data_IF_842925891130
#
_entry.id   IF_842925891130
#
_cell.length_a   1.000
_cell.length_b   1.000
_cell.length_c   1.000
_cell.angle_alpha   90.00
_cell.angle_beta   90.00
_cell.angle_gamma   90.00
#
_symmetry.space_group_name_H-M   'P 1'
#
loop_
_entity.id
_entity.type
_entity.pdbx_description
1 polymer ?
#
# COMPACT_ATOMS: atom_id res chain seq x y z
N UNK A 1 1.90 -21.88 8.16
CA UNK A 1 1.91 -21.02 8.95
C UNK A 1 2.47 -19.64 8.21
N UNK A 2 3.70 -19.69 7.57
CA UNK A 2 4.08 -18.69 7.00
C UNK A 2 3.18 -17.85 6.07
N UNK A 3 2.95 -18.99 5.06
CA UNK A 3 2.09 -18.30 3.29
C UNK A 3 1.38 -17.34 4.24
N UNK A 4 0.67 -16.78 4.98
CA UNK A 4 -0.17 -15.92 5.78
C UNK A 4 0.42 -14.38 5.49
N UNK A 5 1.85 -14.40 5.05
CA UNK A 5 2.96 -12.85 5.06
C UNK A 5 2.99 -12.74 3.53
N UNK A 6 2.28 -13.27 2.73
CA UNK A 6 2.56 -12.72 1.40
C UNK A 6 2.11 -11.25 0.91
N UNK A 7 0.86 -10.78 1.88
CA UNK A 7 0.54 -9.49 1.91
C UNK A 7 1.12 -8.64 2.51
N UNK A 8 2.36 -9.10 3.62
CA UNK A 8 3.36 -8.18 4.34
C UNK A 8 4.56 -8.03 3.47
N UNK A 9 4.77 -8.79 3.15
CA UNK A 9 6.61 -9.07 1.86
C UNK A 9 5.83 -8.03 0.65
N UNK A 10 4.81 -8.56 0.05
CA UNK A 10 4.26 -7.41 -0.88
C UNK A 10 4.13 -6.16 -0.51
N UNK A 11 3.70 -5.45 0.05
CA UNK A 11 3.79 -4.24 0.62
C UNK A 11 4.54 -3.86 1.26
N UNK A 12 5.66 -4.63 2.05
CA UNK A 12 7.21 -4.36 2.01
C UNK A 12 7.93 -3.63 0.72
N UNK A 13 7.78 -4.37 -0.60
CA UNK A 13 8.47 -4.90 -1.40
C UNK A 13 8.06 -3.62 -2.34
N UNK A 14 6.75 -3.32 -2.41
CA UNK A 14 6.16 -2.08 -2.89
C UNK A 14 6.89 -0.63 -2.30
N UNK A 15 7.02 -0.31 -0.43
CA UNK A 15 7.17 0.67 -0.09
C UNK A 15 8.76 0.61 -0.49
N UNK A 16 9.77 -0.45 -0.20
CA UNK A 16 11.01 -0.21 -0.81
C UNK A 16 11.75 0.47 -1.94
N UNK A 17 10.24 0.48 -2.98
CA UNK A 17 10.25 0.68 -4.08
C UNK A 17 10.10 2.39 -4.00
N UNK A 18 8.80 2.50 -3.36
CA UNK A 18 8.90 3.90 -2.88
C UNK A 18 9.65 4.55 -2.22
N UNK A 19 10.69 3.90 -1.42
CA UNK A 19 11.78 4.87 -1.04
C UNK A 19 13.32 5.92 -2.14
N UNK A 20 12.92 4.83 -3.24
CA UNK A 20 13.82 6.05 -4.23
C UNK A 20 13.76 7.46 -4.40
N UNK A 21 15.16 7.91 -4.81
CA UNK A 21 14.77 9.44 -4.43
C UNK A 21 14.19 10.07 -6.18
N UNK A 22 14.71 9.11 -7.05
CA UNK A 22 13.98 9.40 -8.58
C UNK A 22 12.77 9.99 -8.92
N UNK A 23 11.88 8.83 -8.10
CA UNK A 23 10.03 8.98 -7.81
C UNK A 23 9.65 10.34 -8.14
N UNK A 24 8.92 10.93 -8.61
CA UNK A 24 8.11 12.02 -8.94
C UNK A 24 6.76 11.66 -8.37
N UNK A 25 5.86 12.29 -7.59
CA UNK A 25 4.78 12.57 -6.45
C UNK A 25 3.58 11.41 -7.65
N UNK A 26 4.26 11.51 -8.65
CA UNK A 26 2.61 10.80 -9.60
C UNK A 26 2.88 9.30 -9.81
N UNK A 27 4.36 9.44 -10.33
CA UNK A 27 4.99 8.01 -10.06
C UNK A 27 4.44 7.04 -8.86
N UNK A 28 4.95 7.64 -7.73
CA UNK A 28 4.80 7.29 -6.06
C UNK A 28 3.11 6.61 -6.10
N UNK A 29 1.80 7.10 -6.78
CA UNK A 29 0.62 7.23 -6.18
C UNK A 29 0.04 6.60 -7.48
N UNK A 30 0.19 6.55 -8.92
CA UNK A 30 -0.84 6.93 -10.30
C UNK A 30 -0.84 4.70 -10.49
N UNK A 31 -0.20 4.16 -9.83
CA UNK A 31 -0.47 2.89 -9.73
C UNK A 31 -1.28 2.42 -8.93
N UNK A 32 -1.96 3.66 -8.15
CA UNK A 32 -3.19 3.07 -7.15
C UNK A 32 -4.33 3.13 -7.70
N UNK A 33 -4.52 4.06 -9.20
CA UNK A 33 -5.63 4.62 -9.80
C UNK A 33 -6.24 3.21 -10.62
N UNK A 34 -6.01 1.87 -10.73
CA UNK A 34 -6.06 0.78 -11.40
C UNK A 34 -6.79 -0.38 -10.28
N UNK A 35 -6.30 0.11 -9.30
CA UNK A 35 -6.89 -0.62 -7.83
C UNK A 35 -8.34 0.08 -7.27
N UNK A 36 -8.02 1.05 -7.53
CA UNK A 36 -9.25 1.94 -7.61
C UNK A 36 -10.80 1.85 -8.09
N UNK A 37 -10.02 1.94 -9.48
CA UNK A 37 -11.04 1.04 -10.04
C UNK A 37 -11.82 -0.13 -10.72
N UNK A 38 -11.34 -1.00 -10.15
CA UNK A 38 -11.22 -2.71 -9.58
C UNK A 38 -12.20 -2.46 -8.49
N UNK A 39 -11.86 -1.55 -7.58
CA UNK A 39 -12.53 -1.90 -6.02
C UNK A 39 -14.28 -0.80 -6.42
N UNK A 40 -13.88 0.13 -7.46
CA UNK A 40 -15.48 0.91 -7.55
C UNK A 40 -16.54 -0.04 -8.24
N UNK A 41 -15.92 -0.60 -9.82
CA UNK A 41 -16.64 -1.78 -10.54
C UNK A 41 -17.17 -3.32 -9.86
N UNK A 42 -16.81 -3.11 -8.31
CA UNK A 42 -17.57 -4.18 -7.11
C UNK A 42 -18.63 -4.03 -6.86
N UNK A 43 -19.18 -5.37 -7.36
CA UNK A 43 -20.62 -5.62 -7.39
C UNK A 43 -21.10 -6.23 -5.96
N UNK A 44 -22.38 -6.09 -5.52
CA UNK A 44 -22.64 -6.40 -3.95
C UNK A 44 -22.68 -7.59 -3.87
N UNK A 45 -21.78 -8.34 -2.59
CA UNK A 45 -21.66 -9.57 -2.27
C UNK A 45 -20.83 -10.17 -1.82
N UNK A 46 -20.22 -11.28 -1.17
CA UNK A 46 -18.88 -11.88 -0.73
C UNK A 46 -17.26 -11.30 -1.85
N UNK A 47 -16.60 -10.26 -0.84
CA UNK A 47 -15.26 -9.89 -1.11
C UNK A 47 -14.44 -10.76 -1.70
N UNK A 48 -14.29 -10.73 -2.69
CA UNK A 48 -13.50 -11.85 -3.46
C UNK A 48 -12.12 -11.82 -3.24
N UNK A 49 -11.28 -13.13 -2.55
CA UNK A 49 -10.06 -13.52 -2.42
C UNK A 49 -8.95 -12.31 -2.71
N UNK A 50 -8.98 -11.88 -3.98
CA UNK A 50 -7.62 -11.29 -4.59
C UNK A 50 -8.05 -9.55 -3.72
N UNK A 51 -9.12 -9.23 -4.03
CA UNK A 51 -9.36 -7.60 -3.06
C UNK A 51 -8.92 -7.59 -1.83
N UNK A 52 -9.54 -8.93 -1.18
CA UNK A 52 -9.23 -9.24 0.61
C UNK A 52 -7.62 -9.10 0.55
N UNK A 53 -6.86 -9.87 -0.22
CA UNK A 53 -5.48 -9.54 -0.02
C UNK A 53 -4.89 -8.03 -0.45
N UNK A 54 -5.38 -7.55 -1.55
CA UNK A 54 -4.89 -6.79 -2.06
C UNK A 54 -5.41 -5.00 -0.99
N UNK A 55 -6.49 -5.04 -0.56
CA UNK A 55 -6.78 -4.70 1.01
C UNK A 55 -5.48 -4.75 2.01
N UNK A 56 -5.02 -5.83 2.34
CA UNK A 56 -4.21 -6.12 3.53
C UNK A 56 -2.74 -5.52 2.87
N UNK A 57 -2.61 -5.50 1.48
CA UNK A 57 -1.14 -5.26 0.72
C UNK A 57 -1.16 -3.87 1.11
N UNK A 58 -2.17 -3.21 0.45
CA UNK A 58 -2.48 -1.43 0.91
C UNK A 58 -2.57 -1.17 2.52
N UNK A 59 -3.19 -2.11 3.42
CA UNK A 59 -2.68 -1.29 4.92
C UNK A 59 -1.35 -2.02 5.12
N UNK A 60 -0.55 -2.20 4.63
CA UNK A 60 0.86 -2.68 4.90
C UNK A 60 1.69 -1.13 4.57
N UNK A 61 1.61 -0.54 2.68
CA UNK A 61 1.88 0.25 2.27
C UNK A 61 1.34 1.61 2.91
N UNK A 62 0.62 1.87 3.80
CA UNK A 62 0.00 2.84 4.36
C UNK A 62 0.62 2.94 5.34
N UNK A 63 0.53 1.60 6.45
CA UNK A 63 1.88 1.69 7.76
C UNK A 63 3.33 1.89 7.30
N UNK A 64 3.59 1.61 6.07
CA UNK A 64 5.04 1.73 6.06
C UNK A 64 5.40 3.33 5.63
N UNK A 65 4.16 3.71 5.20
CA UNK A 65 4.39 5.37 4.46
C UNK A 65 4.45 6.37 5.53
N UNK A 66 3.48 5.83 6.84
CA UNK A 66 3.63 6.51 7.93
C UNK A 66 4.75 6.38 8.92
N UNK A 67 5.03 5.17 8.83
CA UNK A 67 6.18 5.04 9.96
C UNK A 67 8.23 4.82 9.22
N UNK A 68 7.95 4.54 7.93
CA UNK A 68 8.83 4.32 7.21
C UNK A 68 9.34 2.63 7.18
N UNK A 69 10.03 2.34 6.20
CA UNK A 69 10.48 0.51 6.04
C UNK A 69 12.14 0.17 6.10
N UNK A 70 12.09 -0.62 7.02
CA UNK A 70 13.26 -0.91 7.51
C UNK A 70 13.86 -2.32 6.69
N UNK A 71 14.82 -2.17 5.84
CA UNK A 71 15.36 -3.09 4.68
C UNK A 71 15.90 -4.20 5.66
N UNK A 72 16.35 -5.01 5.29
CA UNK A 72 16.82 -5.91 5.83
C UNK A 72 18.36 -5.86 5.74
N UNK A 73 18.90 -6.24 6.80
CA UNK A 73 20.70 -5.37 6.74
C UNK A 73 20.71 -3.88 6.98
N UNK A 74 19.75 -3.23 7.11
CA UNK A 74 20.25 -1.80 7.16
C UNK A 74 20.25 -1.13 9.14
N UNK A 75 21.16 -1.20 9.60
CA UNK A 75 21.54 -0.96 10.80
C UNK A 75 21.05 0.34 11.58
N UNK A 76 20.63 1.51 10.68
CA UNK A 76 19.80 2.68 10.53
C UNK A 76 18.74 2.74 10.45
N UNK A 77 17.85 4.01 11.15
CA UNK A 77 16.68 3.86 11.17
C UNK A 77 16.21 3.79 9.64
N UNK A 78 14.81 4.08 10.31
CA UNK A 78 13.25 3.87 9.08
C UNK A 78 13.83 4.45 8.24
N UNK A 79 13.80 4.13 6.81
CA UNK A 79 13.99 4.93 5.80
C UNK A 79 12.94 5.01 5.05
N UNK A 80 12.06 6.77 5.32
CA UNK A 80 11.46 7.14 4.66
C UNK A 80 11.03 6.67 2.85
N UNK A 81 9.80 6.80 2.85
CA UNK A 81 8.91 7.19 1.23
C UNK A 81 9.14 8.09 1.04
N UNK A 82 9.62 8.47 -0.37
CA UNK A 82 10.25 9.50 -1.09
C UNK A 82 8.83 10.85 -0.70
N UNK A 83 7.64 10.16 -1.02
CA UNK A 83 6.35 11.11 -1.49
C UNK A 83 5.64 10.78 -0.20
N UNK A 84 6.20 10.17 1.14
CA UNK A 84 5.50 9.41 2.38
C UNK A 84 3.77 9.66 2.45
N UNK A 85 3.48 11.16 2.48
CA UNK A 85 2.25 11.98 2.66
C UNK A 85 1.31 11.19 1.58
N UNK A 86 2.10 11.78 0.65
CA UNK A 86 1.09 11.12 -0.68
C UNK A 86 0.71 9.96 -1.05
N UNK A 87 1.76 8.77 -0.52
CA UNK A 87 1.46 7.62 -0.39
C UNK A 87 0.02 7.31 -0.01
N UNK A 88 0.65 7.78 1.74
CA UNK A 88 -0.41 7.82 2.66
C UNK A 88 -2.20 7.79 2.72
N UNK A 89 -2.28 8.99 2.42
CA UNK A 89 -3.32 9.68 1.63
C UNK A 89 -3.79 8.71 0.66
N UNK A 90 -3.26 9.31 -0.49
CA UNK A 90 -3.39 7.74 -2.03
C UNK A 90 -4.41 6.47 -1.42
N UNK A 91 -3.52 5.78 -0.29
CA UNK A 91 -3.68 4.44 -0.46
C UNK A 91 -4.64 4.58 0.59
N UNK A 92 -5.07 5.49 1.48
CA UNK A 92 -5.97 5.66 2.42
C UNK A 92 -7.69 5.71 1.99
N UNK A 93 -7.47 7.02 0.37
CA UNK A 93 -8.22 6.48 -0.19
C UNK A 93 -9.28 5.89 -1.10
N UNK A 94 -8.03 4.63 -1.35
CA UNK A 94 -8.44 3.80 -2.35
C UNK A 94 -8.74 2.50 -1.02
N UNK A 95 -8.48 2.70 0.30
CA UNK A 95 -9.05 1.18 1.01
C UNK A 95 -10.62 1.94 1.58
N UNK A 96 -10.69 3.72 1.60
CA UNK A 96 -11.85 3.86 1.63
C UNK A 96 -13.25 3.66 0.92
N UNK A 97 -12.88 3.15 -0.63
CA UNK A 97 -14.01 2.72 -1.45
C UNK A 97 -14.74 1.38 -1.13
N UNK A 98 -13.40 0.72 -0.47
CA UNK A 98 -13.99 -0.65 0.14
C UNK A 98 -14.38 -1.08 1.78
N UNK A 99 -14.01 -0.34 2.34
CA UNK A 99 -14.08 -0.44 3.52
C UNK A 99 -14.87 1.58 3.67
N UNK A 100 -15.84 1.76 4.53
CA UNK A 100 -16.74 2.67 4.89
C UNK A 100 -15.45 3.68 6.32
N UNK A 101 -14.73 2.65 7.01
CA UNK A 101 -14.57 2.75 8.42
C UNK A 101 -13.14 2.86 8.32
N UNK A 102 -11.97 3.40 6.61
CA UNK A 102 -10.90 3.38 6.21
C UNK A 102 -10.62 5.09 6.23
N UNK A 103 -11.23 5.88 6.22
CA UNK A 103 -11.35 6.59 5.78
C UNK A 103 -11.11 8.10 7.63
#
# INVERSE_FOLDING_TARGET
MFYAMEDDRLGCAIALVLTRDQLTERQSVDWLGPVAEDFRAGRPGPVPAYVSSTMRTLRVVYLLADRGVRPRGHQGGPVRLRHAEAVREAAADVLAISSRYAG
#
